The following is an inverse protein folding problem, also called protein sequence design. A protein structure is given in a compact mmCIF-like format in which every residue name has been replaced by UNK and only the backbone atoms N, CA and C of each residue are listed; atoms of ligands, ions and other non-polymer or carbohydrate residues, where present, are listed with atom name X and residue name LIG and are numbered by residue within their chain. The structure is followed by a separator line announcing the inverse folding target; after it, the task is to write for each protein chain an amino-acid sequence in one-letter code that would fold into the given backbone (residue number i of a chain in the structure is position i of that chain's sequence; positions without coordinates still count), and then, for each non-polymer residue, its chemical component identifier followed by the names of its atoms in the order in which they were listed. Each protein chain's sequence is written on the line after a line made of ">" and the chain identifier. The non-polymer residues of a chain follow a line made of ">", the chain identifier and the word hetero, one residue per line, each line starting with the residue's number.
data_IF_328844123395
#
_entry.id   IF_328844123395
#
_cell.length_a   1.000
_cell.length_b   1.000
_cell.length_c   1.000
_cell.angle_alpha   90.00
_cell.angle_beta   90.00
_cell.angle_gamma   90.00
#
_symmetry.space_group_name_H-M   'P 1'
#
loop_
_entity.id
_entity.type
_entity.pdbx_description
1 polymer ?
#
# COMPACT_ATOMS: atom_id res chain seq x y z
N UNK A 1 15.59 4.74 -3.94
CA UNK A 1 13.94 5.32 -3.72
C UNK A 1 14.14 5.20 -2.55
N UNK A 2 14.27 5.55 -1.11
CA UNK A 2 14.17 5.68 -0.12
C UNK A 2 12.86 6.69 0.16
N UNK A 3 12.22 7.84 -0.47
CA UNK A 3 11.39 8.43 0.20
C UNK A 3 10.05 8.08 -1.00
N UNK A 4 9.00 8.33 -0.36
CA UNK A 4 7.58 7.84 -0.90
C UNK A 4 7.57 9.05 -2.30
N UNK A 5 6.94 7.93 -3.33
CA UNK A 5 7.37 8.61 -4.75
C UNK A 5 5.94 9.11 -5.16
N UNK A 6 6.81 10.30 -5.65
CA UNK A 6 4.96 10.84 -6.28
C UNK A 6 4.62 10.10 -7.41
N UNK A 7 3.46 9.41 -7.14
CA UNK A 7 2.98 8.63 -8.12
C UNK A 7 2.62 9.48 -9.96
N UNK A 8 2.05 10.59 -9.53
CA UNK A 8 2.38 11.45 -10.86
C UNK A 8 3.06 11.65 -11.65
N UNK A 9 4.40 11.31 -11.46
CA UNK A 9 5.08 11.01 -12.15
C UNK A 9 5.40 9.56 -12.45
N UNK A 10 4.41 8.27 -12.43
CA UNK A 10 4.62 6.83 -13.13
C UNK A 10 3.21 7.16 -14.34
N UNK A 11 3.44 5.75 -14.92
CA UNK A 11 2.99 6.05 -15.98
C UNK A 11 1.98 4.45 -15.34
N UNK A 12 0.83 4.98 -15.63
CA UNK A 12 -0.28 3.28 -14.87
C UNK A 12 0.08 2.52 -15.84
N UNK A 13 0.42 0.87 -15.17
CA UNK A 13 0.82 -0.21 -15.84
C UNK A 13 -0.39 -1.39 -15.74
N UNK A 14 -1.16 -1.42 -14.56
CA UNK A 14 -2.23 -2.23 -14.28
C UNK A 14 -2.61 -2.33 -12.85
N UNK A 15 -4.15 -2.75 -13.10
CA UNK A 15 -5.06 -2.38 -11.79
C UNK A 15 -5.45 -4.01 -11.71
N UNK A 16 -5.42 -4.49 -10.29
CA UNK A 16 -5.83 -5.57 -10.07
C UNK A 16 -6.90 -5.68 -8.66
N UNK A 17 -8.28 -5.85 -9.32
CA UNK A 17 -9.20 -6.32 -8.34
C UNK A 17 -8.68 -7.45 -7.17
N UNK A 18 -9.01 -7.63 -5.88
CA UNK A 18 -9.09 -8.87 -5.09
C UNK A 18 -7.85 -9.44 -5.06
N UNK A 19 -6.40 -8.58 -4.65
CA UNK A 19 -5.40 -8.23 -4.88
C UNK A 19 -5.00 -10.24 -3.83
N UNK A 20 -3.79 -10.43 -4.30
CA UNK A 20 -3.43 -12.29 -3.39
C UNK A 20 -2.18 -11.00 -2.76
N UNK A 21 -2.12 -11.48 -1.39
CA UNK A 21 -0.72 -11.03 -0.58
C UNK A 21 -0.84 -12.15 0.43
N UNK A 22 0.64 -12.69 0.23
CA UNK A 22 1.35 -13.67 0.54
C UNK A 22 1.06 -15.21 0.29
N UNK A 23 -0.17 -14.49 -1.05
CA UNK A 23 -0.98 -16.01 -0.89
C UNK A 23 -2.24 -16.19 -0.59
N UNK A 24 -2.79 -15.21 -0.04
CA UNK A 24 -4.03 -15.12 0.18
C UNK A 24 -4.45 -14.31 -0.84
N UNK A 25 -5.82 -14.47 -1.25
CA UNK A 25 -6.22 -13.30 -1.77
C UNK A 25 -7.59 -12.37 -1.13
N UNK A 26 -7.17 -11.34 -0.63
CA UNK A 26 -8.05 -10.23 -0.45
C UNK A 26 -9.38 -9.59 -1.09
N UNK A 27 -10.71 -9.87 -0.35
CA UNK A 27 -11.62 -9.15 -1.42
C UNK A 27 -11.72 -8.13 -1.00
N UNK A 28 -12.16 -7.19 -2.08
CA UNK A 28 -12.35 -5.68 -1.93
C UNK A 28 -10.73 -4.94 -2.07
N UNK A 29 -9.69 -5.85 -1.72
CA UNK A 29 -8.60 -5.09 -1.88
C UNK A 29 -7.65 -5.03 -3.10
N UNK A 30 -7.54 -3.29 -3.55
CA UNK A 30 -7.31 -3.54 -5.22
C UNK A 30 -5.81 -2.94 -4.78
N UNK A 31 -5.32 -2.99 -5.71
CA UNK A 31 -3.35 -2.81 -6.17
C UNK A 31 -3.49 -2.37 -7.86
N UNK A 32 -3.38 -1.15 -7.36
CA UNK A 32 -2.75 -0.32 -8.79
C UNK A 32 -1.57 -0.15 -9.11
N UNK A 33 -0.80 -0.71 -10.33
CA UNK A 33 0.88 -0.62 -10.43
C UNK A 33 1.67 0.32 -11.43
N UNK A 34 2.13 1.17 -11.14
CA UNK A 34 2.90 1.91 -11.72
C UNK A 34 3.89 1.90 -11.94
N UNK A 35 4.67 2.25 -13.34
CA UNK A 35 6.35 2.18 -13.58
C UNK A 35 6.54 3.51 -14.18
N UNK A 36 7.86 3.41 -14.41
CA UNK A 36 8.91 4.73 -14.47
C UNK A 36 10.51 4.22 -15.22
N UNK A 37 11.19 4.53 -16.33
CA UNK A 37 12.31 4.04 -16.57
C UNK A 37 12.65 5.37 -15.64
N UNK A 38 13.82 4.85 -14.93
CA UNK A 38 14.62 5.65 -14.16
C UNK A 38 16.39 5.09 -14.15
N UNK A 39 16.83 6.00 -14.93
CA UNK A 39 18.39 6.05 -14.94
C UNK A 39 18.84 4.88 -15.36
N UNK A 40 17.92 4.08 -16.90
CA UNK A 40 18.53 2.52 -17.31
C UNK A 40 17.96 1.79 -16.26
N UNK A 41 17.03 1.61 -15.30
CA UNK A 41 16.05 1.09 -14.48
C UNK A 41 15.10 1.34 -14.55
N UNK A 42 13.62 0.07 -14.17
CA UNK A 42 12.49 0.54 -14.39
C UNK A 42 11.83 0.53 -12.84
N UNK A 43 11.61 2.01 -12.54
CA UNK A 43 11.14 1.96 -10.93
C UNK A 43 10.00 1.81 -11.33
N UNK A 44 9.42 0.73 -10.05
CA UNK A 44 7.63 0.44 -10.14
C UNK A 44 7.14 1.09 -8.70
N UNK A 45 5.85 1.19 -8.46
CA UNK A 45 5.21 1.36 -7.91
C UNK A 45 4.27 0.55 -7.32
N UNK A 46 3.23 0.04 -6.75
CA UNK A 46 2.23 0.04 -5.95
C UNK A 46 1.31 0.21 -5.17
N UNK A 47 0.06 0.86 -5.37
CA UNK A 47 -0.36 1.29 -4.25
C UNK A 47 -1.62 0.54 -4.02
N UNK A 48 -2.16 0.29 -2.89
CA UNK A 48 -3.17 -0.76 -2.59
C UNK A 48 -4.40 -0.16 -1.91
N UNK A 49 -5.54 -0.02 -1.90
CA UNK A 49 -6.78 0.81 -1.85
C UNK A 49 -7.56 -0.78 -0.98
N UNK A 50 -8.70 -0.90 0.40
CA UNK A 50 -9.45 -1.25 0.30
C UNK A 50 -10.55 -0.55 0.74
N UNK A 51 -11.86 -0.78 -0.16
CA UNK A 51 -12.73 -0.31 -0.52
C UNK A 51 -12.72 1.19 -0.25
N UNK A 52 -12.11 1.75 -1.14
CA UNK A 52 -12.21 2.77 -1.80
C UNK A 52 -11.12 3.64 -1.28
N UNK A 53 -10.23 3.13 0.32
CA UNK A 53 -9.62 3.69 0.83
C UNK A 53 -7.97 3.14 0.98
N UNK A 54 -6.97 3.88 0.41
CA UNK A 54 -5.66 3.83 0.43
C UNK A 54 -4.86 3.11 1.63
N UNK A 55 -4.47 2.28 1.99
CA UNK A 55 -4.01 1.43 2.77
C UNK A 55 -2.43 1.68 2.71
N UNK A 56 -1.73 0.88 2.02
CA UNK A 56 -0.25 0.95 1.56
C UNK A 56 0.14 1.08 0.29
N UNK A 57 1.66 1.87 0.26
CA UNK A 57 2.55 1.74 -1.24
C UNK A 57 3.51 1.39 -0.86
N UNK A 58 4.33 0.23 -2.39
CA UNK A 58 4.84 0.07 -1.94
C UNK A 58 5.88 0.44 -3.52
N UNK A 59 7.11 0.36 -3.28
CA UNK A 59 7.83 0.60 -4.40
C UNK A 59 9.56 0.32 -4.46
N UNK A 60 9.94 -0.07 -5.64
CA UNK A 60 10.90 -0.50 -5.26
C UNK A 60 11.83 -0.50 -7.02
N UNK A 61 12.63 -0.91 -7.34
CA UNK A 61 12.96 -1.32 -9.04
C UNK A 61 12.56 -2.74 -9.26
N UNK A 62 12.54 -2.91 -10.60
CA UNK A 62 11.76 -4.45 -11.21
C UNK A 62 12.80 -5.20 -10.85
N UNK A 63 14.39 -4.92 -11.00
CA UNK A 63 15.27 -6.41 -10.98
C UNK A 63 15.85 -5.87 -9.48
N UNK A 64 14.66 -5.59 -8.65
CA UNK A 64 15.16 -5.98 -7.44
C UNK A 64 14.52 -7.46 -6.35
N UNK A 65 14.72 -8.50 -6.22
CA UNK A 65 14.02 -9.34 -5.08
C UNK A 65 12.86 -8.56 -4.14
N UNK A 66 11.41 -8.52 -4.98
CA UNK A 66 10.58 -7.95 -3.80
C UNK A 66 10.23 -6.91 -3.44
N UNK A 67 9.55 -5.79 -2.85
CA UNK A 67 9.32 -4.48 -2.64
C UNK A 67 10.62 -3.88 -1.49
N UNK A 68 11.27 -2.92 -1.99
CA UNK A 68 12.55 -2.38 -1.78
C UNK A 68 12.06 -1.26 -0.08
N UNK A 69 10.88 -1.07 -0.38
CA UNK A 69 10.22 -0.02 0.66
C UNK A 69 8.66 0.37 0.66
N UNK A 70 8.57 0.41 1.87
CA UNK A 70 6.70 0.49 1.97
C UNK A 70 6.48 1.64 2.72
N UNK A 71 5.38 2.12 2.50
CA UNK A 71 4.68 3.56 3.79
C UNK A 71 3.08 3.10 3.68
N UNK A 72 2.76 3.02 4.89
CA UNK A 72 1.43 3.06 5.44
C UNK A 72 0.68 4.09 5.33
N UNK A 73 -0.93 4.39 4.84
CA UNK A 73 -1.47 5.92 5.37
C UNK A 73 -1.99 5.10 6.94
N UNK A 74 -1.84 6.14 7.51
CA UNK A 74 -2.03 6.31 8.89
C UNK A 74 -3.54 6.70 9.27
N UNK A 75 -3.98 6.79 10.14
CA UNK A 75 -5.70 7.28 10.55
C UNK A 75 -5.50 8.60 10.45
N UNK A 76 -4.77 9.47 10.65
CA UNK A 76 -4.69 11.13 10.04
C UNK A 76 -4.61 11.09 8.48
N UNK A 77 -5.00 10.24 7.62
CA UNK A 77 -4.53 10.30 6.27
C UNK A 77 -3.12 10.75 6.04
N UNK A 78 -2.10 10.37 6.87
CA UNK A 78 -0.46 10.98 6.12
C UNK A 78 -0.48 9.49 5.62
N UNK A 79 1.10 9.62 5.09
CA UNK A 79 1.96 8.84 4.67
C UNK A 79 2.59 8.47 5.98
N UNK A 80 2.88 6.78 6.64
CA UNK A 80 3.93 6.99 7.96
C UNK A 80 5.21 7.30 7.16
N UNK A 81 6.33 7.08 7.94
CA UNK A 81 7.47 7.03 7.69
C UNK A 81 8.02 5.77 6.82
N UNK A 82 8.76 5.66 5.90
CA UNK A 82 8.67 4.65 4.79
C UNK A 82 9.68 3.63 5.65
N UNK A 83 9.32 2.53 5.62
CA UNK A 83 10.38 1.56 5.89
C UNK A 83 10.48 0.70 4.98
N UNK A 84 11.64 -0.07 5.40
CA UNK A 84 12.62 -1.20 4.37
C UNK A 84 11.58 -2.54 4.23
N UNK A 85 11.82 -2.89 2.85
CA UNK A 85 10.61 -4.19 2.96
C UNK A 85 9.74 -4.12 2.27
N UNK A 86 8.78 -5.72 2.47
CA UNK A 86 7.31 -5.57 2.03
C UNK A 86 6.07 -5.00 3.10
N UNK A 87 5.12 -4.97 2.86
CA UNK A 87 4.08 -4.79 3.90
C UNK A 87 4.22 -5.57 4.65
N UNK A 88 3.97 -5.51 5.95
CA UNK A 88 3.90 -5.99 7.12
C UNK A 88 2.50 -6.99 7.26
N UNK A 89 2.45 -7.88 6.87
CA UNK A 89 1.37 -8.92 6.80
C UNK A 89 1.41 -9.65 7.55
N UNK A 90 0.22 -10.34 8.61
CA UNK A 90 0.20 -11.37 8.94
C UNK A 90 -1.31 -12.15 8.89
N UNK A 91 -1.55 -13.59 9.10
CA UNK A 91 -2.57 -14.00 8.56
C UNK A 91 -3.27 -14.19 10.10
N UNK A 92 -4.81 -14.67 9.80
CA UNK A 92 -6.07 -15.44 10.92
C UNK A 92 -6.37 -16.07 9.76
N UNK A 93 -7.30 -17.10 10.36
CA UNK A 93 -8.28 -18.01 9.58
C UNK A 93 -9.47 -17.19 9.24
N UNK A 94 -10.15 -15.76 9.25
CA UNK A 94 -10.98 -15.56 8.74
C UNK A 94 -10.41 -13.54 8.35
N UNK A 95 -9.26 -13.41 8.32
CA UNK A 95 -8.46 -12.43 8.04
C UNK A 95 -7.18 -12.46 7.73
N UNK A 96 -6.98 -11.20 7.02
CA UNK A 96 -5.22 -10.43 6.92
C UNK A 96 -5.02 -8.97 7.68
N UNK A 97 -4.19 -9.09 8.51
CA UNK A 97 -3.64 -8.26 9.52
C UNK A 97 -2.85 -7.65 8.66
N UNK A 98 -2.73 -5.80 8.62
CA UNK A 98 -1.71 -5.43 7.82
C UNK A 98 -1.19 -4.64 9.20
N UNK A 99 -0.34 -4.37 9.68
CA UNK A 99 0.38 -3.97 10.92
C UNK A 99 1.03 -2.55 10.43
N UNK A 100 0.43 -1.18 10.20
CA UNK A 100 0.80 0.04 9.80
C UNK A 100 1.74 1.11 10.65
N UNK A 101 2.45 -0.04 12.05
CA UNK A 101 3.30 0.50 12.83
C UNK A 101 2.75 1.53 13.78
N UNK A 102 1.28 2.57 13.30
CA UNK A 102 0.20 2.78 14.57
C UNK A 102 -0.89 1.95 14.78
N UNK A 103 -1.43 1.10 13.80
CA UNK A 103 -2.35 0.30 14.17
C UNK A 103 -2.50 -1.21 12.86
N UNK A 104 -3.20 -1.85 13.49
CA UNK A 104 -3.25 -3.03 13.32
C UNK A 104 -4.58 -3.11 12.12
N UNK A 105 -4.15 -3.00 11.09
CA UNK A 105 -5.77 -2.96 10.15
C UNK A 105 -6.03 -4.10 10.03
N UNK A 106 -7.54 -4.83 9.70
CA UNK A 106 -7.91 -5.74 9.61
C UNK A 106 -9.08 -6.26 8.18
N UNK A 107 -8.44 -7.30 7.44
CA UNK A 107 -8.75 -6.98 6.05
C UNK A 107 -10.02 -8.88 6.17
N UNK A 108 -11.22 -8.48 6.36
CA UNK A 108 -11.61 -10.05 6.27
C UNK A 108 -11.39 -10.30 5.09
N UNK A 109 -11.73 -11.83 5.23
CA UNK A 109 -11.72 -12.61 3.73
C UNK A 109 -13.46 -12.83 3.05
N UNK A 110 -13.70 -12.99 4.53
CA UNK A 110 -15.52 -12.62 4.34
C UNK A 110 -16.21 -11.50 4.01
N UNK A 111 -16.55 -11.27 2.94
CA UNK A 111 -17.33 -10.15 2.99
C UNK A 111 -18.76 -9.74 3.36
N UNK A 112 -18.92 -10.11 4.61
CA UNK A 112 -19.52 -9.59 5.05
C UNK A 112 -19.87 -8.40 5.56
N UNK A 113 -21.05 -7.50 5.16
CA UNK A 113 -20.65 -6.10 5.30
C UNK A 113 -20.28 -5.36 6.31
N UNK A 114 -19.26 -4.67 5.97
CA UNK A 114 -18.17 -3.74 6.72
C UNK A 114 -18.75 -2.33 6.06
N UNK A 115 -18.58 -2.17 6.73
CA UNK A 115 -19.47 -0.41 7.17
C UNK A 115 -18.31 0.72 6.60
N UNK A 116 -18.80 1.81 6.29
CA UNK A 116 -17.96 2.72 4.98
C UNK A 116 -17.12 3.17 6.41
N UNK A 117 -15.64 3.27 6.15
CA UNK A 117 -14.40 4.54 7.17
C UNK A 117 -14.86 5.67 7.12
N UNK A 118 -14.72 5.94 8.02
CA UNK A 118 -15.38 7.63 9.16
C UNK A 118 -14.15 8.74 8.27
N UNK A 119 -14.85 9.63 7.88
CA UNK A 119 -14.05 10.73 7.09
C UNK A 119 -12.63 11.01 7.71
N UNK A 120 -11.45 10.75 7.35
CA UNK A 120 -10.27 11.88 7.34
C UNK A 120 -10.43 13.15 7.55
N UNK A 121 -9.30 13.89 8.33
CA UNK A 121 -8.97 15.04 8.58
C UNK A 121 -7.58 15.41 8.00
N UNK A 122 -7.42 16.73 6.85
CA UNK A 122 -6.27 16.74 6.16
C UNK A 122 -5.40 17.15 7.20
N UNK A 123 -3.69 16.45 6.51
CA UNK A 123 -2.56 16.02 6.63
C UNK A 123 -1.84 17.33 6.65
N UNK A 124 -1.18 17.49 7.95
CA UNK A 124 0.10 18.74 7.68
C UNK A 124 1.09 17.88 7.02
N UNK A 125 2.26 18.03 6.16
CA UNK A 125 2.62 17.69 5.45
C UNK A 125 4.25 17.90 6.53
N UNK A 126 4.62 16.51 7.13
CA UNK A 126 6.25 16.58 7.76
C UNK A 126 6.93 17.44 6.83
N UNK A 127 7.34 18.11 7.41
CA UNK A 127 8.55 19.45 6.39
C UNK A 127 9.92 18.91 6.89
N UNK A 128 10.68 17.59 6.55
CA UNK A 128 12.11 17.44 6.68
C UNK A 128 12.91 18.36 6.78
N UNK A 129 13.85 18.59 8.47
CA UNK A 129 14.72 19.55 8.15
C UNK A 129 16.01 19.39 7.68
#
# INVERSE_FOLDING_TARGET
>A
MRQIPDISQFNPHLIIADVDLEGTVIPGLTGEFFSREESGRTATVGRYSYEGSELFIAWGYRDEPHCAWTSYRSRSGCWTPPHQGCPRVSHTDDAVLIDTAEETIRLPLDRGDQGVPLARRPCVAAAAP
#
